data_IF_814695569662
#
_entry.id   IF_814695569662
#
_cell.length_a   1.000
_cell.length_b   1.000
_cell.length_c   1.000
_cell.angle_alpha   90.00
_cell.angle_beta   90.00
_cell.angle_gamma   90.00
#
_symmetry.space_group_name_H-M   'P 1'
#
loop_
_entity.id
_entity.type
_entity.pdbx_description
1 polymer ?
#
# COMPACT_ATOMS: atom_id res chain seq x y z
N UNK A 1 -1.68 -6.71 39.74
CA UNK A 1 -1.76 -6.68 38.10
C UNK A 1 -0.37 -6.24 37.66
N UNK A 2 -0.04 -6.60 36.27
CA UNK A 2 0.56 -6.05 35.48
C UNK A 2 -0.10 -5.11 35.35
N UNK A 3 0.56 -3.58 34.90
CA UNK A 3 -0.12 -2.36 34.09
C UNK A 3 -0.64 -2.54 32.82
N UNK A 4 -1.58 -1.52 33.12
CA UNK A 4 -2.71 -1.99 31.97
C UNK A 4 -1.46 -1.11 30.82
N UNK A 5 -1.45 -2.09 29.52
CA UNK A 5 -0.77 -1.54 28.16
C UNK A 5 -0.90 0.18 27.65
N UNK A 6 -0.34 0.90 27.60
CA UNK A 6 -0.31 2.48 27.17
C UNK A 6 -1.96 2.48 26.04
N UNK A 7 -2.20 2.94 26.29
CA UNK A 7 -3.79 3.43 25.29
C UNK A 7 -3.31 3.74 23.29
N UNK A 8 -3.36 3.00 22.44
CA UNK A 8 -3.29 3.05 21.23
C UNK A 8 -3.02 4.29 20.62
N UNK A 9 -4.40 5.55 21.35
CA UNK A 9 -4.78 6.54 20.98
C UNK A 9 -4.49 7.69 22.30
N UNK A 10 -3.96 8.36 21.90
CA UNK A 10 -4.22 9.58 23.43
C UNK A 10 -5.49 9.67 23.71
N UNK A 11 -6.54 10.42 22.82
CA UNK A 11 -8.16 10.28 23.62
C UNK A 11 -8.93 9.62 22.58
N UNK A 12 -10.04 10.15 22.84
CA UNK A 12 -11.40 10.00 22.03
C UNK A 12 -11.59 10.32 20.56
N UNK A 13 -10.99 11.78 20.14
CA UNK A 13 -10.94 12.04 19.12
C UNK A 13 -10.09 11.95 18.14
N UNK A 14 -8.55 11.61 18.64
CA UNK A 14 -7.79 11.04 17.90
C UNK A 14 -8.34 9.80 17.31
N UNK A 15 -9.22 8.94 17.82
CA UNK A 15 -9.15 7.44 17.61
C UNK A 15 -10.68 8.05 17.30
N UNK A 16 -11.31 8.63 16.77
CA UNK A 16 -12.74 9.04 15.49
C UNK A 16 -11.52 9.53 14.41
N UNK A 17 -11.02 10.49 14.51
CA UNK A 17 -10.64 11.06 13.55
C UNK A 17 -9.67 10.33 12.50
N UNK A 18 -8.98 9.32 13.37
CA UNK A 18 -8.55 7.93 12.35
C UNK A 18 -9.29 7.01 11.75
N UNK A 19 -10.70 6.63 12.41
CA UNK A 19 -11.66 6.06 12.04
C UNK A 19 -12.24 6.32 11.06
N UNK A 20 -13.14 7.66 10.86
CA UNK A 20 -13.32 8.11 9.61
C UNK A 20 -12.39 8.24 8.42
N UNK A 21 -10.77 8.62 8.95
CA UNK A 21 -9.99 8.21 7.51
C UNK A 21 -9.62 6.75 7.08
N UNK A 22 -10.04 5.47 8.34
CA UNK A 22 -10.16 4.24 7.63
C UNK A 22 -11.31 4.01 6.70
N UNK A 23 -12.30 4.34 7.50
CA UNK A 23 -13.42 3.98 6.87
C UNK A 23 -13.57 4.78 5.39
N UNK A 24 -13.46 6.15 5.07
CA UNK A 24 -13.19 6.23 4.14
C UNK A 24 -12.19 5.60 2.85
N UNK A 25 -11.20 5.69 3.84
CA UNK A 25 -10.25 4.63 2.56
C UNK A 25 -10.62 3.36 2.01
N UNK A 26 -11.36 2.35 2.72
CA UNK A 26 -11.95 1.07 2.68
C UNK A 26 -13.40 1.55 1.28
N UNK A 27 -14.38 2.30 1.68
CA UNK A 27 -14.51 2.82 0.67
C UNK A 27 -14.55 2.98 -0.29
N UNK A 28 -13.38 3.60 -0.31
CA UNK A 28 -13.04 4.34 -1.84
C UNK A 28 -12.22 3.00 -2.43
N UNK A 29 -11.80 2.18 -1.52
CA UNK A 29 -10.59 1.02 -1.86
C UNK A 29 -12.33 0.08 -2.77
N UNK A 30 -13.05 -0.49 -1.72
CA UNK A 30 -14.01 -1.15 -2.61
C UNK A 30 -15.04 -0.51 -3.63
N UNK A 31 -15.02 0.73 -3.60
CA UNK A 31 -15.69 1.51 -4.63
C UNK A 31 -14.47 1.30 -6.00
N UNK A 32 -13.54 1.57 -5.95
CA UNK A 32 -12.44 1.97 -6.56
C UNK A 32 -11.75 0.84 -7.34
N UNK A 33 -11.79 -0.28 -6.67
CA UNK A 33 -11.34 -1.59 -6.90
C UNK A 33 -12.28 -2.51 -7.87
N UNK A 34 -13.93 -1.80 -7.27
CA UNK A 34 -15.15 -2.73 -8.38
C UNK A 34 -14.87 -2.07 -9.34
N UNK A 35 -14.82 -0.72 -10.03
CA UNK A 35 -14.90 0.04 -10.98
C UNK A 35 -13.51 -0.55 -11.99
N UNK A 36 -12.32 -0.54 -11.15
CA UNK A 36 -11.19 -0.93 -11.86
C UNK A 36 -11.45 -2.50 -12.40
N UNK A 37 -11.94 -3.08 -11.50
CA UNK A 37 -12.77 -4.71 -12.27
C UNK A 37 -13.68 -4.99 -12.92
N UNK A 38 -14.32 -4.52 -13.12
CA UNK A 38 -15.69 -3.97 -14.07
C UNK A 38 -15.06 -3.63 -15.58
N UNK A 39 -14.11 -2.11 -14.91
CA UNK A 39 -13.76 -1.61 -16.50
C UNK A 39 -13.12 -2.59 -17.14
N UNK A 40 -11.99 -3.76 -16.55
CA UNK A 40 -10.89 -4.42 -17.28
C UNK A 40 -11.57 -5.97 -17.72
N UNK A 41 -12.63 -5.86 -16.77
CA UNK A 41 -13.66 -7.13 -18.00
C UNK A 41 -14.22 -6.81 -19.04
N UNK A 42 -14.75 -5.22 -19.19
CA UNK A 42 -15.47 -4.77 -20.12
C UNK A 42 -14.12 -4.53 -21.39
N UNK A 43 -13.45 -3.88 -21.21
CA UNK A 43 -12.14 -3.42 -21.66
C UNK A 43 -11.04 -4.02 -22.16
N UNK A 44 -10.86 -4.93 -21.06
CA UNK A 44 -9.49 -5.82 -20.77
C UNK A 44 -9.67 -7.17 -21.69
N UNK A 45 -8.32 -7.89 -21.59
CA UNK A 45 -7.71 -9.18 -21.77
C UNK A 45 -7.83 -9.43 -20.49
N UNK A 46 -7.67 -10.79 -20.48
CA UNK A 46 -7.07 -11.92 -19.17
C UNK A 46 -6.25 -11.04 -18.30
N UNK A 47 -4.84 -10.82 -19.08
CA UNK A 47 -3.79 -10.19 -18.23
C UNK A 47 -4.00 -8.71 -17.75
N UNK A 48 -5.06 -7.70 -18.26
CA UNK A 48 -5.33 -6.90 -17.31
C UNK A 48 -6.29 -7.16 -16.10
N UNK A 49 -7.13 -8.00 -16.46
CA UNK A 49 -8.35 -8.45 -16.04
C UNK A 49 -7.51 -8.33 -14.23
N UNK A 50 -6.24 -10.05 -14.57
CA UNK A 50 -5.57 -10.86 -13.61
C UNK A 50 -4.80 -9.33 -12.65
N UNK A 51 -4.11 -8.57 -13.85
CA UNK A 51 -3.49 -7.48 -12.67
C UNK A 51 -4.18 -6.53 -12.33
N UNK A 52 -5.42 -6.06 -12.28
CA UNK A 52 -6.17 -5.18 -11.89
C UNK A 52 -6.69 -5.90 -10.31
N UNK A 53 -7.04 -7.50 -10.75
CA UNK A 53 -7.23 -8.33 -9.68
C UNK A 53 -6.10 -8.52 -8.27
N UNK A 54 -5.10 -8.22 -8.76
CA UNK A 54 -4.15 -8.41 -7.70
C UNK A 54 -4.39 -7.25 -7.13
N UNK A 55 -3.81 -5.88 -7.90
CA UNK A 55 -3.79 -4.82 -7.09
C UNK A 55 -5.04 -4.07 -6.21
N UNK A 56 -6.37 -4.84 -6.45
CA UNK A 56 -7.73 -4.19 -5.94
C UNK A 56 -7.59 -5.52 -4.20
N UNK A 57 -6.79 -6.31 -4.75
CA UNK A 57 -6.73 -7.29 -3.73
C UNK A 57 -5.87 -6.74 -2.57
N UNK A 58 -5.08 -6.30 -3.11
CA UNK A 58 -3.68 -5.51 -2.49
C UNK A 58 -4.35 -4.60 -1.54
N UNK A 59 -4.88 -3.55 -2.53
CA UNK A 59 -5.21 -2.54 -1.60
C UNK A 59 -6.60 -3.24 -0.76
N UNK A 60 -7.27 -3.48 -0.54
CA UNK A 60 -8.29 -4.30 -0.06
C UNK A 60 -7.88 -4.57 1.20
N UNK A 61 -6.90 -5.48 1.36
CA UNK A 61 -5.86 -6.24 2.03
C UNK A 61 -5.39 -5.66 3.08
N UNK A 62 -4.21 -4.25 2.14
CA UNK A 62 -3.54 -3.57 3.27
C UNK A 62 -4.93 -2.76 3.97
N UNK A 63 -5.67 -1.75 3.62
CA UNK A 63 -6.34 -0.77 4.39
C UNK A 63 -7.67 -2.05 5.12
N UNK A 64 -7.67 -3.12 5.17
CA UNK A 64 -8.56 -4.10 5.50
C UNK A 64 -8.06 -4.30 6.82
N UNK A 65 -6.94 -4.55 6.89
CA UNK A 65 -6.26 -4.93 7.49
C UNK A 65 -5.33 -3.85 9.03
N UNK A 66 -5.63 -2.71 8.34
CA UNK A 66 -5.21 -1.80 8.70
C UNK A 66 -6.24 -1.30 10.13
N UNK A 67 -7.71 -1.03 9.09
CA UNK A 67 -8.60 -1.08 9.93
C UNK A 67 -8.70 -2.07 11.37
N UNK A 68 -8.58 -3.40 10.71
CA UNK A 68 -8.96 -4.26 11.96
C UNK A 68 -7.73 -3.93 12.97
N UNK A 69 -6.54 -4.11 13.00
CA UNK A 69 -5.45 -3.46 14.10
C UNK A 69 -5.35 -2.16 14.47
N UNK A 70 -5.99 -1.33 13.84
CA UNK A 70 -5.87 0.29 14.52
C UNK A 70 -7.51 0.51 15.66
N UNK A 71 -8.78 -0.69 15.25
CA UNK A 71 -9.77 -0.75 16.02
C UNK A 71 -10.14 -1.97 16.93
N UNK A 72 -9.13 -2.55 16.60
CA UNK A 72 -8.95 -4.48 17.68
C UNK A 72 -8.72 -4.65 18.80
N UNK A 73 -9.33 -5.09 19.87
CA UNK A 73 -9.18 -4.97 20.86
C UNK A 73 -8.10 -5.42 21.58
N UNK A 74 -7.30 -4.74 22.74
CA UNK A 74 -5.86 -5.10 22.72
C UNK A 74 -5.66 -6.31 23.11
N UNK A 75 -5.97 -7.45 22.99
CA UNK A 75 -5.26 -8.87 23.10
C UNK A 75 -5.44 -9.48 21.85
N UNK A 76 -5.63 -8.68 20.81
CA UNK A 76 -5.18 -8.86 19.25
C UNK A 76 -4.82 -8.38 18.57
N UNK A 77 -4.80 -7.15 19.08
CA UNK A 77 -3.52 -5.76 18.88
C UNK A 77 -2.07 -6.12 17.88
N UNK A 78 -1.14 -7.00 18.94
CA UNK A 78 -0.02 -7.40 18.84
C UNK A 78 -0.16 -8.55 17.68
N UNK A 79 -0.89 -9.46 17.56
CA UNK A 79 -1.17 -10.32 15.95
C UNK A 79 -1.42 -9.20 14.49
N UNK A 80 -2.40 -8.61 15.09
CA UNK A 80 -3.43 -7.86 14.26
C UNK A 80 -2.36 -6.62 13.51
N UNK A 81 -1.34 -6.17 14.11
CA UNK A 81 -0.23 -5.31 13.74
C UNK A 81 0.45 -6.31 12.80
N UNK A 82 1.31 -7.48 12.97
CA UNK A 82 1.80 -8.13 11.75
C UNK A 82 1.23 -8.17 10.88
N UNK A 83 0.06 -8.32 11.00
CA UNK A 83 -0.50 -8.42 9.35
C UNK A 83 -0.86 -7.25 8.87
N UNK A 84 -0.85 -6.06 9.40
CA UNK A 84 -1.30 -4.83 9.19
C UNK A 84 -0.26 -4.19 8.32
N UNK A 85 1.21 -4.49 8.94
CA UNK A 85 2.36 -4.36 8.67
C UNK A 85 3.05 -5.05 7.45
N UNK A 86 2.94 -6.88 7.11
CA UNK A 86 2.89 -7.26 6.02
C UNK A 86 1.96 -7.14 4.81
N UNK A 87 0.68 -6.54 5.26
CA UNK A 87 -0.30 -6.49 4.02
C UNK A 87 0.44 -4.86 3.34
N UNK A 88 1.09 -4.24 3.94
CA UNK A 88 1.65 -3.12 3.20
C UNK A 88 2.88 -3.60 2.36
N UNK A 89 3.64 -5.26 2.43
CA UNK A 89 4.56 -5.34 1.57
C UNK A 89 3.82 -6.24 0.18
N UNK A 90 2.43 -6.72 0.32
CA UNK A 90 1.74 -7.33 -0.57
C UNK A 90 1.19 -6.22 -1.35
N UNK A 91 0.78 -4.80 -0.75
CA UNK A 91 0.11 -3.92 -1.59
C UNK A 91 1.29 -3.22 -2.41
N UNK A 92 2.47 -3.15 -1.96
CA UNK A 92 3.65 -3.17 -3.04
C UNK A 92 3.69 -3.43 -3.87
N UNK A 93 3.70 -5.15 -3.86
CA UNK A 93 3.82 -6.58 -5.03
C UNK A 93 2.89 -6.01 -5.63
N UNK A 94 1.49 -5.49 -4.96
CA UNK A 94 0.36 -5.67 -5.43
C UNK A 94 -0.06 -4.23 -6.86
N UNK A 95 0.65 -3.24 -6.44
CA UNK A 95 0.51 -2.17 -6.94
C UNK A 95 1.93 -2.18 -8.23
N UNK A 96 2.31 -3.00 -8.15
CA UNK A 96 3.82 -2.74 -9.06
C UNK A 96 3.18 -3.65 -10.43
N UNK A 97 2.20 -4.76 -9.89
CA UNK A 97 1.92 -5.98 -11.03
C UNK A 97 1.24 -5.44 -12.20
N UNK A 98 0.02 -4.31 -12.36
CA UNK A 98 -0.28 -3.51 -13.48
C UNK A 98 0.80 -2.99 -14.38
N UNK A 99 1.66 -2.47 -13.46
CA UNK A 99 2.99 -2.01 -14.38
C UNK A 99 3.93 -2.71 -15.32
N UNK A 100 4.37 -3.60 -14.21
CA UNK A 100 5.25 -4.65 -14.35
C UNK A 100 4.82 -6.03 -15.85
N UNK A 101 3.37 -6.07 -15.21
CA UNK A 101 3.25 -7.42 -16.16
C UNK A 101 2.72 -7.21 -17.27
N UNK A 102 1.36 -5.75 -17.63
CA UNK A 102 1.48 -5.09 -18.91
C UNK A 102 2.07 -3.94 -19.84
N UNK A 103 2.85 -3.06 -19.08
CA UNK A 103 4.05 -2.08 -19.50
C UNK A 103 5.27 -2.23 -19.84
N UNK A 104 5.73 -3.48 -19.42
CA UNK A 104 7.33 -4.13 -19.80
C UNK A 104 7.33 -5.58 -20.75
N UNK A 105 8.34 -5.62 -21.24
CA UNK A 105 8.44 -6.91 -21.89
C UNK A 105 10.01 -7.36 -21.61
N UNK A 106 9.51 -8.28 -22.44
CA UNK A 106 11.25 -9.48 -22.14
C UNK A 106 11.77 -9.53 -20.88
N UNK A 107 12.69 -9.32 -20.65
CA UNK A 107 13.64 -9.54 -19.92
C UNK A 107 13.28 -8.57 -18.34
N UNK A 108 12.58 -7.27 -18.57
CA UNK A 108 12.50 -5.98 -17.46
C UNK A 108 10.69 -6.60 -17.47
N UNK A 109 9.95 -7.32 -17.72
CA UNK A 109 8.71 -7.49 -17.36
C UNK A 109 9.49 -8.71 -16.17
N UNK A 110 9.57 -9.54 -16.45
CA UNK A 110 10.06 -11.02 -15.92
C UNK A 110 10.73 -10.43 -14.59
N UNK A 111 12.25 -9.81 -14.79
CA UNK A 111 12.97 -9.74 -13.84
C UNK A 111 12.92 -8.90 -13.01
N UNK A 112 11.82 -7.70 -12.85
CA UNK A 112 11.16 -6.78 -12.00
C UNK A 112 9.89 -7.27 -11.51
N UNK A 113 8.93 -7.99 -11.64
CA UNK A 113 7.87 -8.63 -11.17
C UNK A 113 8.65 -9.43 -10.09
N UNK A 114 9.32 -10.49 -10.27
CA UNK A 114 9.75 -11.63 -9.63
C UNK A 114 10.77 -10.68 -8.77
N UNK A 115 11.57 -9.99 -8.92
CA UNK A 115 12.52 -9.37 -7.85
C UNK A 115 11.13 -8.35 -7.30
N UNK A 116 10.25 -7.69 -7.14
CA UNK A 116 9.40 -7.10 -6.48
C UNK A 116 8.47 -8.26 -5.72
N UNK A 117 7.79 -9.37 -6.46
CA UNK A 117 6.96 -10.31 -5.22
C UNK A 117 7.99 -11.01 -4.60
N UNK A 118 9.03 -11.59 -5.20
CA UNK A 118 9.72 -12.25 -4.17
C UNK A 118 10.55 -11.47 -2.93
N UNK A 119 10.82 -10.19 -3.08
CA UNK A 119 11.87 -9.23 -1.68
C UNK A 119 10.21 -9.08 -0.84
N UNK A 120 8.90 -8.61 -1.55
CA UNK A 120 7.64 -8.47 -0.59
C UNK A 120 7.60 -9.63 -0.39
N UNK A 121 7.07 -10.73 -0.87
CA UNK A 121 7.02 -11.93 0.31
C UNK A 121 7.92 -12.60 1.21
N UNK A 122 9.65 -11.90 0.69
CA UNK A 122 10.34 -12.39 2.17
C UNK A 122 10.10 -11.65 2.79
N UNK A 123 10.12 -10.63 2.72
CA UNK A 123 10.05 -9.37 3.97
C UNK A 123 8.55 -9.77 4.69
N UNK A 124 7.36 -10.28 3.75
CA UNK A 124 6.03 -10.28 4.24
C UNK A 124 6.29 -11.27 5.56
N UNK A 125 6.42 -12.75 4.87
CA UNK A 125 6.91 -13.50 5.78
C UNK A 125 7.93 -13.80 7.02
N UNK A 126 9.18 -12.11 7.25
CA UNK A 126 9.97 -11.97 8.32
C UNK A 126 9.32 -11.49 9.27
N UNK A 127 8.18 -10.51 8.52
CA UNK A 127 7.40 -9.60 9.55
C UNK A 127 6.74 -10.31 10.29
N UNK A 128 5.92 -11.66 9.86
CA UNK A 128 4.87 -12.18 10.62
C UNK A 128 6.20 -13.25 11.35
N UNK A 129 7.02 -13.60 11.02
CA UNK A 129 8.13 -15.04 11.90
C UNK A 129 8.88 -13.95 12.76
N UNK A 130 9.58 -13.00 12.08
CA UNK A 130 10.62 -11.85 13.10
C UNK A 130 10.02 -10.83 14.10
N UNK A 131 9.38 -11.34 14.71
CA UNK A 131 8.57 -9.74 15.59
C UNK A 131 9.21 -8.68 16.15
N UNK A 132 11.26 -9.19 16.47
CA UNK A 132 11.96 -8.49 17.58
C UNK A 132 12.78 -7.73 16.37
N UNK A 133 12.73 -7.17 14.93
CA UNK A 133 13.51 -6.34 14.03
C UNK A 133 12.63 -4.96 13.88
N UNK A 134 13.12 -4.10 14.68
CA UNK A 134 12.82 -2.80 15.02
C UNK A 134 11.87 -2.19 13.63
N UNK A 135 11.36 -0.96 14.09
CA UNK A 135 10.31 -0.23 12.99
C UNK A 135 10.78 0.58 12.13
N UNK A 136 12.45 0.96 11.83
CA UNK A 136 13.22 1.59 11.60
C UNK A 136 13.68 0.70 10.26
N UNK A 137 13.89 -0.14 10.88
CA UNK A 137 14.30 -1.26 9.60
C UNK A 137 13.11 -1.69 8.41
N UNK A 138 12.06 -1.87 9.04
CA UNK A 138 10.95 -2.01 8.32
C UNK A 138 10.45 -0.59 7.15
N UNK A 139 10.84 0.40 7.73
CA UNK A 139 10.26 1.22 6.73
C UNK A 139 11.36 1.78 6.06
N UNK A 140 12.56 1.22 6.45
CA UNK A 140 13.71 1.72 5.34
C UNK A 140 13.30 0.36 3.94
N UNK A 141 13.09 -0.58 4.34
CA UNK A 141 12.17 -1.72 3.13
C UNK A 141 11.41 -1.48 2.56
N UNK A 142 10.39 -0.89 3.00
CA UNK A 142 8.92 0.02 2.69
C UNK A 142 9.31 1.12 1.74
N UNK A 143 10.53 1.72 2.23
CA UNK A 143 10.63 2.73 1.25
C UNK A 143 11.62 2.38 0.01
N UNK A 144 12.47 1.69 0.29
CA UNK A 144 13.64 1.04 -0.92
C UNK A 144 12.60 0.38 -1.79
N UNK A 145 11.38 -0.75 -1.70
CA UNK A 145 10.92 -1.37 -2.14
C UNK A 145 9.75 -0.80 -3.25
N UNK A 146 9.36 0.41 -2.52
CA UNK A 146 8.21 1.19 -3.14
C UNK A 146 8.90 1.74 -3.85
N UNK A 147 10.72 2.61 -4.17
CA UNK A 147 10.88 3.18 -5.10
C UNK A 147 11.71 2.46 -6.20
N UNK A 148 11.47 0.80 -6.30
CA UNK A 148 12.69 0.55 -7.22
C UNK A 148 11.92 0.51 -8.47
N UNK A 149 10.50 1.34 -8.89
CA UNK A 149 9.75 1.84 -10.03
C UNK A 149 11.29 2.52 -11.09
N UNK A 150 11.90 3.28 -10.39
CA UNK A 150 13.31 4.26 -10.99
C UNK A 150 13.98 3.66 -11.43
N UNK A 151 14.33 2.47 -11.34
CA UNK A 151 15.40 1.73 -11.90
C UNK A 151 14.95 1.29 -13.43
N UNK A 152 13.23 0.82 -13.79
CA UNK A 152 13.08 0.91 -15.14
C UNK A 152 12.07 2.23 -15.47
N UNK A 153 12.89 3.39 -15.45
CA UNK A 153 11.81 4.30 -15.69
C UNK A 153 12.22 4.56 -17.48
N UNK A 154 13.02 4.21 -17.84
CA UNK A 154 13.54 4.59 -19.24
C UNK A 154 12.55 3.70 -19.90
N UNK A 155 12.01 2.41 -19.95
CA UNK A 155 11.22 1.64 -20.76
C UNK A 155 9.77 1.99 -20.00
N UNK A 156 9.67 2.22 -18.94
CA UNK A 156 7.93 2.72 -18.41
C UNK A 156 7.69 3.89 -19.08
N UNK A 157 8.72 4.92 -19.10
CA UNK A 157 8.66 6.07 -20.02
C UNK A 157 7.85 6.01 -21.50
N UNK A 158 8.84 4.91 -22.32
CA UNK A 158 8.30 4.72 -23.17
C UNK A 158 7.08 3.68 -23.64
N UNK A 159 6.73 2.73 -22.55
CA UNK A 159 5.61 1.88 -22.71
C UNK A 159 3.90 2.68 -22.37
N UNK A 160 4.49 3.66 -20.94
CA UNK A 160 3.10 3.99 -20.24
C UNK A 160 2.88 5.65 -20.24
N UNK A 161 4.05 6.15 -21.10
CA UNK A 161 3.62 7.85 -20.99
C UNK A 161 4.20 8.59 -19.84
N UNK A 162 4.22 9.65 -19.62
CA UNK A 162 4.39 10.55 -18.70
C UNK A 162 3.53 10.59 -17.68
N UNK A 163 2.18 10.96 -17.72
CA UNK A 163 1.09 11.02 -16.60
C UNK A 163 0.83 10.04 -15.80
N UNK A 164 0.76 8.30 -16.03
CA UNK A 164 0.73 7.36 -14.72
C UNK A 164 2.12 7.94 -14.08
N UNK A 165 3.64 8.41 -14.30
CA UNK A 165 4.57 8.02 -13.97
C UNK A 165 4.93 9.61 -13.00
N UNK A 166 3.89 10.36 -13.70
CA UNK A 166 3.98 11.74 -12.49
C UNK A 166 3.08 11.80 -11.04
N UNK A 167 1.88 10.59 -11.26
CA UNK A 167 0.84 10.20 -10.90
C UNK A 167 1.54 9.64 -9.63
N UNK A 168 2.50 7.91 -10.13
CA UNK A 168 3.11 7.39 -9.15
C UNK A 168 4.16 8.38 -8.65
N UNK A 169 5.04 9.15 -9.01
CA UNK A 169 6.00 9.74 -8.31
C UNK A 169 5.08 10.53 -7.08
N UNK A 170 4.14 11.27 -7.46
CA UNK A 170 3.15 12.12 -6.09
C UNK A 170 2.88 10.98 -5.16
N UNK A 171 2.10 9.60 -5.43
CA UNK A 171 1.84 8.90 -4.64
C UNK A 171 3.04 8.53 -3.69
N UNK A 172 4.13 8.15 -4.36
CA UNK A 172 5.53 7.47 -3.81
C UNK A 172 6.03 8.68 -2.79
N UNK A 173 5.92 9.99 -2.95
CA UNK A 173 6.61 11.31 -2.00
C UNK A 173 5.28 11.36 -0.68
N UNK A 174 3.76 11.06 -1.21
CA UNK A 174 3.25 11.21 -0.78
C UNK A 174 3.30 9.96 0.73
N UNK A 175 3.13 8.65 0.16
CA UNK A 175 3.76 7.65 0.92
C UNK A 175 4.98 8.32 1.88
N UNK A 176 6.10 8.74 1.79
CA UNK A 176 7.36 8.94 2.28
C UNK A 176 7.20 9.97 3.41
N UNK A 177 6.10 11.62 3.03
CA UNK A 177 6.09 12.34 3.56
C UNK A 177 5.20 11.48 4.59
N UNK A 178 4.16 11.26 4.82
CA UNK A 178 2.90 10.30 5.26
C UNK A 178 4.46 9.82 6.41
N UNK A 179 5.35 9.10 6.25
CA UNK A 179 5.93 8.18 7.55
C UNK A 179 7.30 9.52 8.46
N UNK A 180 6.93 10.67 8.15
CA UNK A 180 7.70 11.84 8.77
C UNK A 180 6.25 11.85 9.99
N UNK A 181 5.16 12.07 9.89
CA UNK A 181 4.12 12.01 10.95
C UNK A 181 3.74 10.50 11.58
N UNK A 182 4.26 9.89 10.96
CA UNK A 182 4.36 8.47 11.35
C UNK A 182 5.10 7.97 12.70
N UNK A 183 6.25 8.47 12.17
CA UNK A 183 7.42 8.46 13.16
C UNK A 183 7.53 9.62 14.37
N UNK A 184 6.64 10.83 14.42
CA UNK A 184 6.85 11.50 15.09
C UNK A 184 5.65 11.52 16.25
N UNK A 185 6.05 10.73 17.32
CA UNK A 185 5.43 10.52 18.98
C UNK A 185 4.74 11.14 19.11
N UNK A 186 5.28 12.62 19.62
CA UNK A 186 4.64 13.96 19.94
C UNK A 186 3.92 14.59 19.17
N UNK A 187 3.58 14.55 18.36
CA UNK A 187 2.62 15.14 17.51
C UNK A 187 0.96 14.31 17.86
N UNK A 188 -0.29 15.19 18.19
CA UNK A 188 -1.18 15.37 18.03
C UNK A 188 -1.98 14.46 16.76
N UNK A 189 -2.64 13.63 16.40
CA UNK A 189 -3.59 13.87 14.92
C UNK A 189 -2.66 12.62 14.78
N UNK A 190 -1.26 12.45 15.17
CA UNK A 190 -0.21 12.05 13.91
C UNK A 190 -0.69 10.42 12.90
N UNK A 191 -1.45 9.55 13.84
CA UNK A 191 -2.38 8.43 12.95
C UNK A 191 -2.83 8.73 12.16
N UNK A 192 -3.93 9.26 12.37
CA UNK A 192 -5.34 9.67 11.31
C UNK A 192 -4.36 10.62 9.87
N UNK A 193 -3.56 11.72 10.12
CA UNK A 193 -2.69 12.18 9.52
C UNK A 193 -1.92 11.08 8.29
N UNK A 194 -1.36 10.10 9.10
CA UNK A 194 -0.09 8.72 8.57
C UNK A 194 -0.93 8.19 7.02
N UNK A 195 -2.68 8.06 7.88
CA UNK A 195 -3.25 6.90 7.14
C UNK A 195 -4.17 7.79 6.40
N UNK A 196 -4.42 9.10 6.14
CA UNK A 196 -5.02 10.28 5.34
C UNK A 196 -3.94 10.38 4.29
N UNK A 197 -2.49 10.57 4.55
CA UNK A 197 -1.21 10.02 3.34
C UNK A 197 -1.56 8.69 2.62
N UNK A 198 -1.72 8.11 3.31
CA UNK A 198 -1.81 6.49 2.61
C UNK A 198 -3.00 6.60 1.99
N UNK A 199 -3.95 7.27 2.63
CA UNK A 199 -5.49 6.32 1.53
C UNK A 199 -5.65 8.16 0.34
N UNK A 200 -4.64 9.09 0.38
CA UNK A 200 -4.17 10.28 -0.97
C UNK A 200 -3.33 9.47 -1.33
N UNK A 201 -2.28 8.68 -1.28
CA UNK A 201 -1.08 8.02 -2.29
C UNK A 201 -1.65 6.94 -2.57
N UNK A 202 -2.57 6.14 -2.29
CA UNK A 202 -3.71 4.84 -2.51
C UNK A 202 -4.78 5.28 -3.62
N UNK A 203 -5.31 6.61 -3.17
CA UNK A 203 -6.10 7.29 -4.64
C UNK A 203 -5.20 7.67 -5.72
N UNK A 204 -3.89 7.97 -5.50
CA UNK A 204 -3.33 8.70 -6.80
C UNK A 204 -2.68 7.54 -7.52
N UNK A 205 -2.45 6.58 -6.41
CA UNK A 205 -1.90 5.27 -7.46
C UNK A 205 -3.03 4.57 -8.02
N UNK A 206 -4.46 4.49 -7.48
CA UNK A 206 -5.83 4.12 -8.36
C UNK A 206 -5.60 4.90 -9.70
N UNK A 207 -5.78 5.87 -9.42
CA UNK A 207 -5.64 6.42 -10.91
C UNK A 207 -4.08 6.49 -12.27
N UNK A 208 -3.22 6.12 -11.74
CA UNK A 208 -1.83 5.50 -12.08
C UNK A 208 -2.45 3.99 -13.00
N UNK A 209 -2.89 3.58 -12.07
CA UNK A 209 -3.33 2.19 -12.59
C UNK A 209 -4.95 1.86 -13.33
N UNK A 210 -5.34 2.74 -13.12
CA UNK A 210 -6.61 2.81 -14.06
C UNK A 210 -6.44 3.65 -15.43
N UNK A 211 -5.18 4.43 -15.49
CA UNK A 211 -4.69 5.07 -17.11
C UNK A 211 -3.96 3.51 -17.49
N UNK A 212 -3.25 2.87 -16.57
CA UNK A 212 -2.19 1.86 -17.10
C UNK A 212 -3.20 0.73 -17.62
N UNK A 213 -4.79 0.19 -17.08
CA UNK A 213 -5.15 -0.84 -17.69
C UNK A 213 -6.29 -0.51 -18.77
N UNK A 214 -6.67 1.10 -18.54
CA UNK A 214 -7.65 1.27 -19.59
C UNK A 214 -6.14 1.77 -21.27
N UNK A 215 -5.41 1.59 -21.12
CA UNK A 215 -4.42 1.74 -21.96
C UNK A 215 -4.06 0.88 -23.21
#
# INVERSE_FOLDING_TARGET
>A
MPPEPPSHYRDGKERLADLIVHLTGLALALVGGGMLLGLAIGFGHVGRLTAAAIYAVGLLTMLGLSTAYNFAAARFQPLLRRFDHAGIFVMIAGSYTPFTAQHLTGAWAWGMTAAVWTTAVVAAAAKLLLPGLGKGFWILIYLALGWVMVIAIQPFMQSLGLAPLILLAIGGLLYSVGVVFYANKAMRYRRAIWHGHVVAAAAVHWVAVLMAVLK
#
